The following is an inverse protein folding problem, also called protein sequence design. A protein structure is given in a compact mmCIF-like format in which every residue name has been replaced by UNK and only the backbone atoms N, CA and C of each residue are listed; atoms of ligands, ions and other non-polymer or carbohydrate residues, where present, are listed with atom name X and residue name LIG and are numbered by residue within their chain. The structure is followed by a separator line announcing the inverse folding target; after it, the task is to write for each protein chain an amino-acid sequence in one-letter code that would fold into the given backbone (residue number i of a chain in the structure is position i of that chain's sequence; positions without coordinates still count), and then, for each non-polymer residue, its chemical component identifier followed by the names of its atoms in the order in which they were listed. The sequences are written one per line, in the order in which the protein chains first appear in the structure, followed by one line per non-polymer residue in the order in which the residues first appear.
data_IF_108353909269
#
_entry.id   IF_108353909269
#
_cell.length_a   1.000
_cell.length_b   1.000
_cell.length_c   1.000
_cell.angle_alpha   90.00
_cell.angle_beta   90.00
_cell.angle_gamma   90.00
#
_symmetry.space_group_name_H-M   'P 1'
#
loop_
_entity.id
_entity.type
_entity.pdbx_description
1 polymer ?
#
# COMPACT_ATOMS: atom_id res chain seq x y z
N UNK A 1 33.21 15.54 14.47
CA UNK A 1 32.76 14.54 12.74
C UNK A 1 32.37 15.28 11.98
N UNK A 2 32.72 15.72 10.73
CA UNK A 2 31.59 16.84 9.85
C UNK A 2 31.42 15.96 9.09
N UNK A 3 29.97 16.25 8.94
CA UNK A 3 29.43 15.86 7.71
C UNK A 3 29.57 17.05 6.48
N UNK A 4 30.72 16.83 5.66
CA UNK A 4 30.81 17.71 4.82
C UNK A 4 29.62 19.07 4.02
N UNK A 5 29.13 20.33 3.84
CA UNK A 5 28.92 21.01 2.81
C UNK A 5 29.40 20.92 1.28
N UNK A 6 28.58 19.70 0.91
CA UNK A 6 28.61 19.98 -0.54
C UNK A 6 28.34 21.13 -1.25
N UNK A 7 28.83 22.12 -1.43
CA UNK A 7 28.14 23.23 -2.09
C UNK A 7 27.68 22.99 -3.46
N UNK A 8 26.93 22.92 -4.11
CA UNK A 8 25.87 23.06 -5.15
C UNK A 8 25.64 24.00 -5.64
N UNK A 9 26.02 24.46 -7.24
CA UNK A 9 25.66 25.85 -7.81
C UNK A 9 23.86 26.12 -7.35
N UNK A 10 23.80 27.28 -7.53
CA UNK A 10 22.56 28.09 -8.17
C UNK A 10 22.49 28.35 -9.19
N UNK A 11 21.98 26.54 -9.46
CA UNK A 11 20.53 26.02 -10.60
C UNK A 11 19.23 26.53 -9.67
N UNK A 12 18.34 26.97 -10.19
CA UNK A 12 16.86 27.20 -9.44
C UNK A 12 16.50 25.60 -9.68
N UNK A 13 16.64 25.19 -8.39
CA UNK A 13 16.24 23.72 -8.32
C UNK A 13 15.32 24.01 -7.33
N UNK A 14 14.37 23.62 -7.82
CA UNK A 14 12.72 23.54 -7.59
C UNK A 14 13.28 22.53 -6.49
N UNK A 15 13.43 22.80 -5.00
CA UNK A 15 12.98 21.52 -4.50
C UNK A 15 12.59 20.80 -4.76
N UNK A 16 12.06 19.83 -4.95
CA UNK A 16 10.82 18.36 -5.22
C UNK A 16 10.46 18.07 -3.99
N UNK A 17 9.05 17.44 -3.96
CA UNK A 17 8.27 17.31 -2.95
C UNK A 17 8.93 16.27 -2.23
N UNK A 18 9.39 15.49 -3.09
CA UNK A 18 10.45 14.24 -2.37
C UNK A 18 11.90 14.68 -2.31
N UNK A 19 12.39 15.76 -2.46
CA UNK A 19 13.36 16.98 -1.80
C UNK A 19 13.35 17.16 -0.11
N UNK A 20 12.10 17.28 0.12
CA UNK A 20 11.49 17.83 1.32
C UNK A 20 10.92 17.11 1.96
N UNK A 21 10.54 15.70 1.65
CA UNK A 21 10.61 14.84 2.10
C UNK A 21 11.63 14.08 3.04
N UNK A 22 12.32 13.76 1.81
CA UNK A 22 13.75 13.11 2.30
C UNK A 22 14.51 14.29 3.60
N UNK A 23 14.63 15.54 3.46
CA UNK A 23 14.93 16.56 4.64
C UNK A 23 14.73 16.54 5.61
N UNK A 24 13.01 16.00 6.01
CA UNK A 24 12.16 16.28 6.91
C UNK A 24 12.96 15.35 8.06
N UNK A 25 12.50 15.59 9.40
CA UNK A 25 13.57 15.01 10.36
C UNK A 25 12.77 13.56 10.90
N UNK A 26 12.97 12.44 11.08
CA UNK A 26 12.27 11.44 11.47
C UNK A 26 11.60 11.35 12.44
N UNK A 27 10.33 11.52 12.31
CA UNK A 27 9.59 11.74 14.12
C UNK A 27 9.82 10.12 14.57
N UNK A 28 9.99 9.99 16.08
CA UNK A 28 9.82 8.97 16.29
C UNK A 28 9.15 8.32 16.01
N UNK A 29 9.20 6.55 15.72
CA UNK A 29 7.83 5.70 15.33
C UNK A 29 6.74 5.86 16.57
N UNK A 30 5.72 5.94 16.30
CA UNK A 30 5.05 5.48 17.59
C UNK A 30 4.71 4.24 17.06
N UNK A 31 4.35 3.17 17.54
CA UNK A 31 4.22 1.86 17.42
C UNK A 31 2.69 1.22 16.77
N UNK A 32 1.78 2.13 16.77
CA UNK A 32 0.80 1.43 15.92
C UNK A 32 -0.44 2.75 14.90
N UNK A 33 0.82 3.59 14.39
CA UNK A 33 0.51 4.03 12.67
C UNK A 33 0.56 3.19 11.75
N UNK A 34 -0.17 2.83 10.97
CA UNK A 34 0.30 1.96 9.12
C UNK A 34 1.13 3.41 9.11
N UNK A 35 1.69 2.66 8.29
CA UNK A 35 2.57 4.00 7.17
C UNK A 35 1.73 4.88 5.78
N UNK A 36 0.53 3.90 5.56
CA UNK A 36 -0.17 4.55 4.68
C UNK A 36 -1.24 5.26 5.67
N UNK A 37 -1.63 5.01 6.53
CA UNK A 37 -2.02 6.38 7.48
C UNK A 37 -1.16 7.65 7.71
N UNK A 38 -0.18 7.39 8.08
CA UNK A 38 0.90 8.54 7.58
C UNK A 38 0.65 8.81 6.52
N UNK A 39 0.79 8.68 5.28
CA UNK A 39 0.93 9.38 4.19
C UNK A 39 -1.07 9.84 3.88
N UNK A 40 -1.48 9.35 4.40
CA UNK A 40 -3.06 10.06 4.65
C UNK A 40 -2.69 11.49 5.04
N UNK A 41 -2.82 11.62 6.25
CA UNK A 41 -2.11 12.49 7.34
C UNK A 41 -1.87 13.57 6.46
N UNK A 42 -0.39 13.30 5.80
CA UNK A 42 0.71 14.00 5.53
C UNK A 42 0.38 14.28 3.72
N UNK A 43 -0.91 14.14 3.13
CA UNK A 43 -1.51 14.52 2.22
C UNK A 43 -1.46 15.64 1.12
N UNK A 44 -2.03 16.56 2.49
CA UNK A 44 -1.90 18.40 1.97
C UNK A 44 -0.43 18.40 1.51
N UNK A 45 0.91 18.22 2.94
CA UNK A 45 1.96 18.43 2.82
C UNK A 45 2.61 17.80 1.17
N UNK A 46 2.25 16.45 1.36
CA UNK A 46 2.85 15.73 0.06
C UNK A 46 1.66 15.19 -1.07
N UNK A 47 1.24 15.93 -1.96
CA UNK A 47 0.05 15.58 -2.79
C UNK A 47 0.53 14.75 -3.25
N UNK A 48 1.36 14.76 -4.53
CA UNK A 48 1.92 14.00 -5.83
C UNK A 48 2.96 12.60 -4.83
N UNK A 49 3.51 12.98 -3.89
CA UNK A 49 4.46 11.62 -3.54
C UNK A 49 3.60 11.10 -2.48
N UNK A 50 2.35 11.13 -2.11
CA UNK A 50 1.56 10.24 -1.10
C UNK A 50 0.48 9.42 -2.35
N UNK A 51 0.40 10.25 -3.17
CA UNK A 51 -0.06 9.11 -4.21
C UNK A 51 0.71 8.12 -5.28
N UNK A 52 2.28 8.18 -5.04
CA UNK A 52 3.18 7.26 -5.65
C UNK A 52 2.88 6.09 -4.80
N UNK A 53 3.41 6.91 -3.12
CA UNK A 53 3.30 5.99 -1.75
C UNK A 53 2.42 4.87 -1.66
N UNK A 54 1.16 5.55 -2.02
CA UNK A 54 -0.34 4.78 -1.81
C UNK A 54 0.16 3.71 -2.64
N UNK A 55 0.28 3.74 -4.08
CA UNK A 55 0.49 2.82 -4.97
C UNK A 55 1.53 2.09 -4.75
N UNK A 56 2.43 2.33 -4.71
CA UNK A 56 3.91 1.67 -4.30
C UNK A 56 3.61 0.72 -2.65
N UNK A 57 3.05 0.91 -1.54
CA UNK A 57 2.75 0.54 -0.61
C UNK A 57 1.49 0.00 -0.50
N UNK A 58 0.75 0.05 -0.83
CA UNK A 58 -0.81 -0.89 -1.15
C UNK A 58 -0.54 -2.03 -1.67
N UNK A 59 0.47 -2.62 -2.14
CA UNK A 59 1.30 -3.69 -2.47
C UNK A 59 1.77 -4.50 -1.63
N UNK A 60 0.91 -5.79 -1.31
CA UNK A 60 1.70 -6.67 0.25
C UNK A 60 2.26 -6.97 -0.59
N UNK A 61 3.93 -7.03 0.05
CA UNK A 61 5.48 -7.48 -0.20
C UNK A 61 5.11 -8.93 -0.30
N UNK A 62 3.98 -9.77 -0.01
CA UNK A 62 4.28 -10.93 0.24
C UNK A 62 2.90 -11.92 -0.55
N UNK A 63 3.60 -13.02 -0.84
CA UNK A 63 2.46 -14.10 -1.31
C UNK A 63 1.11 -14.83 -0.62
N UNK A 64 1.47 -14.28 0.99
CA UNK A 64 0.70 -15.17 1.42
C UNK A 64 -0.82 -14.82 1.39
N UNK A 65 -0.99 -13.45 0.77
CA UNK A 65 -2.54 -12.75 0.67
C UNK A 65 -2.89 -13.38 -0.51
N UNK A 66 -2.46 -14.31 -1.49
CA UNK A 66 -2.52 -15.00 -2.66
C UNK A 66 -2.92 -16.85 -2.10
N UNK A 67 -1.87 -16.41 -1.14
CA UNK A 67 -1.51 -18.11 -0.53
C UNK A 67 -3.38 -18.31 0.41
N UNK A 68 -3.48 -17.27 1.04
CA UNK A 68 -4.59 -17.46 1.77
C UNK A 68 -6.10 -17.12 1.26
N UNK A 69 -5.88 -16.33 0.01
CA UNK A 69 -7.05 -16.57 -0.66
C UNK A 69 -7.58 -17.81 -1.53
N UNK A 70 -6.49 -18.68 -2.15
CA UNK A 70 -6.63 -19.62 -2.27
C UNK A 70 -6.74 -20.67 -1.31
N UNK A 71 -6.08 -20.74 -0.39
CA UNK A 71 -6.51 -22.00 0.58
C UNK A 71 -8.16 -21.61 1.17
N UNK A 72 -8.78 -20.43 1.43
CA UNK A 72 -9.78 -20.40 1.32
C UNK A 72 -10.61 -20.67 0.63
N UNK A 73 -10.26 -20.81 -1.02
CA UNK A 73 -10.72 -21.37 -2.00
C UNK A 73 -11.37 -22.33 -1.87
N UNK A 74 -10.47 -23.58 -1.63
CA UNK A 74 -10.90 -25.27 -1.00
C UNK A 74 -12.21 -25.17 -0.28
N UNK A 75 -12.27 -24.08 1.07
CA UNK A 75 -13.66 -24.12 1.87
C UNK A 75 -14.82 -23.85 0.78
N UNK A 76 -14.63 -23.14 -0.08
CA UNK A 76 -15.86 -22.44 -1.14
C UNK A 76 -16.05 -23.88 -1.97
N UNK A 77 -14.59 -24.74 -2.59
CA UNK A 77 -14.68 -25.96 -3.53
C UNK A 77 -15.23 -27.38 -2.54
N UNK A 78 -16.20 -27.40 -1.56
CA UNK A 78 -15.91 -28.42 -1.14
C UNK A 78 -16.22 -29.98 -2.27
N UNK A 79 -15.52 -30.62 -1.99
CA UNK A 79 -15.66 -31.85 -2.90
C UNK A 79 -17.00 -32.51 -3.42
N UNK A 80 -18.36 -32.43 -2.44
CA UNK A 80 -19.31 -32.39 -3.04
C UNK A 80 -20.12 -31.43 -3.67
N UNK A 81 -19.43 -30.15 -4.03
CA UNK A 81 -20.09 -29.27 -5.09
C UNK A 81 -19.08 -28.78 -6.10
N UNK A 82 -18.34 -29.78 -6.72
CA UNK A 82 -17.17 -29.36 -7.48
C UNK A 82 -17.77 -29.15 -9.03
N UNK A 83 -19.02 -28.68 -9.44
CA UNK A 83 -19.67 -28.47 -10.92
C UNK A 83 -19.91 -27.04 -10.79
N UNK A 84 -19.21 -26.14 -10.41
CA UNK A 84 -18.89 -24.49 -10.55
C UNK A 84 -18.13 -24.60 -11.89
N UNK A 85 -18.69 -23.18 -12.57
CA UNK A 85 -17.81 -23.13 -13.74
C UNK A 85 -16.93 -22.15 -12.61
N UNK A 86 -15.34 -22.10 -13.68
CA UNK A 86 -14.21 -21.04 -13.13
C UNK A 86 -14.67 -19.89 -12.85
N UNK A 87 -15.65 -18.88 -13.65
CA UNK A 87 -15.84 -18.03 -13.37
C UNK A 87 -17.02 -17.02 -12.16
N UNK A 88 -17.87 -18.35 -12.12
CA UNK A 88 -18.87 -18.15 -10.91
C UNK A 88 -17.55 -18.22 -9.83
N UNK A 89 -16.55 -19.65 -9.14
CA UNK A 89 -15.91 -19.03 -8.82
C UNK A 89 -14.76 -17.94 -8.16
N UNK A 90 -14.49 -17.34 -9.44
CA UNK A 90 -14.32 -15.91 -9.34
C UNK A 90 -14.77 -15.07 -8.73
N UNK A 91 -16.01 -14.55 -9.21
CA UNK A 91 -17.19 -13.87 -9.10
C UNK A 91 -17.36 -14.13 -7.32
N UNK A 92 -17.46 -15.33 -7.08
CA UNK A 92 -17.56 -15.64 -5.64
C UNK A 92 -16.13 -15.33 -4.63
N UNK A 93 -15.12 -15.18 -5.25
CA UNK A 93 -14.14 -14.56 -4.11
C UNK A 93 -13.82 -13.60 -3.97
N UNK A 94 -14.34 -12.77 -5.46
CA UNK A 94 -14.19 -11.41 -5.82
C UNK A 94 -14.82 -10.88 -4.62
N UNK A 95 -16.24 -11.42 -4.75
CA UNK A 95 -17.57 -10.86 -4.28
C UNK A 95 -17.22 -10.70 -2.54
N UNK A 96 -16.96 -12.14 -2.21
CA UNK A 96 -16.46 -12.15 -0.59
C UNK A 96 -15.63 -11.42 -0.46
N UNK A 97 -14.57 -10.83 -0.80
CA UNK A 97 -13.18 -10.13 -0.68
C UNK A 97 -13.57 -8.32 -0.69
N UNK A 98 -14.42 -8.03 -1.64
CA UNK A 98 -15.27 -6.97 -1.45
C UNK A 98 -16.23 -6.41 -0.36
N UNK A 99 -17.21 -7.69 0.28
CA UNK A 99 -18.41 -7.58 1.33
C UNK A 99 -16.85 -7.53 2.52
N UNK A 100 -15.89 -8.09 2.64
CA UNK A 100 -15.35 -8.11 4.11
C UNK A 100 -14.38 -6.66 4.22
N UNK A 101 -13.89 -6.67 2.72
CA UNK A 101 -13.06 -5.04 2.84
C UNK A 101 -13.39 -3.85 2.70
N UNK A 102 -14.61 -3.98 3.46
CA UNK A 102 -15.22 -2.44 3.52
C UNK A 102 -15.71 -1.84 2.61
N UNK A 103 -15.42 -2.03 0.70
CA UNK A 103 -15.48 -1.44 -0.19
C UNK A 103 -16.77 -0.53 -0.34
N UNK A 104 -17.94 -1.32 0.21
CA UNK A 104 -19.25 -1.69 -0.27
C UNK A 104 -20.12 -0.46 1.03
N UNK A 105 -19.14 0.45 1.94
CA UNK A 105 -19.89 0.30 2.99
C UNK A 105 -19.61 2.46 2.55
#
# INVERSE_FOLDING_TARGET
MECGLRKRSKTVSLCSELDHYLCEDISPRSSNVGVLDWWRVNAGKYPLLQEVARDLLAVPVTSVASESAFSSGGRLLDPHRSRLHFETVEALMCTRSWIQSDICK
#
